data_IF_476413829688
#
_entry.id   IF_476413829688
#
_cell.length_a   1.000
_cell.length_b   1.000
_cell.length_c   1.000
_cell.angle_alpha   90.00
_cell.angle_beta   90.00
_cell.angle_gamma   90.00
#
_symmetry.space_group_name_H-M   'P 1'
#
loop_
_entity.id
_entity.type
_entity.pdbx_description
1 polymer ?
#
# COMPACT_ATOMS: atom_id res chain seq x y z
N UNK A 1 -2.58 7.39 5.62
CA UNK A 1 -1.99 7.83 4.41
C UNK A 1 -2.10 9.03 3.93
N UNK A 2 -1.05 9.15 2.77
CA UNK A 2 0.52 10.30 2.66
C UNK A 2 -1.01 11.51 2.62
N UNK A 3 -2.02 11.44 1.76
CA UNK A 3 -2.33 13.08 1.66
C UNK A 3 -2.16 13.75 0.15
N UNK A 4 -0.98 12.76 -0.75
CA UNK A 4 -0.60 13.62 -1.62
C UNK A 4 -1.72 14.01 -3.08
N UNK A 5 -1.83 15.05 -2.85
CA UNK A 5 -3.10 15.55 -3.89
C UNK A 5 -2.92 15.27 -5.36
N UNK A 6 -1.88 15.42 -5.60
CA UNK A 6 -1.29 14.73 -6.57
C UNK A 6 -0.61 13.62 -7.23
N UNK A 7 -1.16 12.57 -8.34
CA UNK A 7 -0.29 11.72 -8.68
C UNK A 7 0.04 11.78 -10.36
N UNK A 8 0.98 11.42 -10.64
CA UNK A 8 1.29 11.10 -12.09
C UNK A 8 0.75 12.24 -13.19
N UNK A 9 1.08 13.77 -12.34
CA UNK A 9 0.87 14.74 -12.97
C UNK A 9 -0.77 15.05 -13.24
N UNK A 10 -1.32 14.20 -12.31
CA UNK A 10 -2.79 14.48 -12.49
C UNK A 10 -3.35 14.72 -10.99
N UNK A 11 -4.95 15.30 -10.73
CA UNK A 11 -5.47 14.73 -8.89
C UNK A 11 -5.38 13.63 -9.04
N UNK A 12 -4.74 13.36 -7.62
CA UNK A 12 -4.96 11.61 -7.08
C UNK A 12 -6.53 11.35 -7.26
N UNK A 13 -7.28 10.16 -7.12
CA UNK A 13 -8.48 9.85 -6.88
C UNK A 13 -8.89 10.03 -6.32
N UNK A 14 -8.57 10.14 -4.80
CA UNK A 14 -9.20 10.23 -3.43
C UNK A 14 -9.70 12.08 -3.70
N UNK A 15 -8.90 12.67 -4.15
CA UNK A 15 -9.11 14.50 -4.41
C UNK A 15 -10.18 14.73 -5.72
N UNK A 16 -10.27 14.23 -6.54
CA UNK A 16 -10.83 14.21 -7.77
C UNK A 16 -12.46 13.65 -7.35
N UNK A 17 -12.24 12.76 -6.73
CA UNK A 17 -13.49 11.30 -6.76
C UNK A 17 -13.94 11.60 -4.90
N UNK A 18 -13.40 11.63 -4.41
CA UNK A 18 -13.90 11.61 -3.18
C UNK A 18 -12.87 10.49 -2.38
N UNK A 19 -12.61 10.45 -1.09
CA UNK A 19 -12.00 9.00 -0.35
C UNK A 19 -12.54 7.59 -0.47
N UNK A 20 -14.06 7.62 0.10
CA UNK A 20 -14.72 6.55 -0.17
C UNK A 20 -14.32 5.91 -1.79
N UNK A 21 -15.04 6.86 -2.63
CA UNK A 21 -14.68 6.24 -4.41
C UNK A 21 -13.48 5.69 -4.51
N UNK A 22 -12.43 6.71 -4.12
CA UNK A 22 -11.08 6.35 -3.77
C UNK A 22 -10.30 4.84 -3.64
N UNK A 23 -11.59 4.51 -1.96
CA UNK A 23 -10.65 2.90 -1.52
C UNK A 23 -11.82 1.66 -2.30
N UNK A 24 -13.32 2.10 -2.89
CA UNK A 24 -13.59 1.23 -3.61
C UNK A 24 -13.12 0.67 -4.86
N UNK A 25 -12.28 1.76 -5.33
CA UNK A 25 -11.82 1.85 -6.36
C UNK A 25 -10.89 0.87 -6.39
N UNK A 26 -9.86 1.11 -5.50
CA UNK A 26 -8.26 0.24 -4.86
C UNK A 26 -8.71 -1.01 -4.78
N UNK A 27 -10.08 -1.32 -4.08
CA UNK A 27 -11.04 -3.09 -3.90
C UNK A 27 -11.13 -3.70 -5.03
N UNK A 28 -12.12 -2.63 -5.61
CA UNK A 28 -11.96 -3.48 -6.90
C UNK A 28 -10.52 -3.78 -7.65
N UNK A 29 -9.67 -3.01 -7.84
CA UNK A 29 -8.33 -3.03 -8.52
C UNK A 29 -8.02 -4.46 -7.88
N UNK A 30 -8.06 -4.47 -6.87
CA UNK A 30 -7.34 -5.45 -6.17
C UNK A 30 -8.24 -7.02 -6.53
N UNK A 31 -9.61 -7.34 -6.34
CA UNK A 31 -10.46 -8.53 -6.51
C UNK A 31 -9.96 -8.61 -8.06
N UNK A 32 -10.22 -7.93 -8.85
CA UNK A 32 -10.01 -8.15 -10.72
C UNK A 32 -8.48 -8.27 -10.57
N UNK A 33 -7.22 -8.18 -9.81
CA UNK A 33 -5.99 -8.62 -10.06
C UNK A 33 -6.14 -10.29 -9.54
N UNK A 34 -7.61 -10.40 -8.51
CA UNK A 34 -7.07 -11.64 -8.36
C UNK A 34 -7.59 -12.70 -8.93
N UNK A 35 -9.08 -12.63 -10.05
CA UNK A 35 -9.46 -12.97 -10.39
C UNK A 35 -9.08 -13.66 -12.06
N UNK A 36 -7.95 -12.29 -12.23
CA UNK A 36 -6.70 -12.37 -13.53
C UNK A 36 -5.94 -13.58 -13.36
N UNK A 37 -5.41 -13.63 -12.05
CA UNK A 37 -4.45 -14.47 -11.33
C UNK A 37 -4.61 -15.62 -11.34
N UNK A 38 -5.84 -15.90 -11.22
CA UNK A 38 -6.54 -17.33 -10.45
C UNK A 38 -7.41 -17.83 -12.25
N UNK A 39 -7.90 -17.46 -13.01
CA UNK A 39 -7.47 -17.69 -14.52
C UNK A 39 -6.67 -17.88 -15.37
N UNK A 40 -5.63 -18.56 -14.67
CA UNK A 40 -4.39 -18.43 -15.77
C UNK A 40 -4.01 -19.83 -15.17
N UNK A 41 -3.15 -20.96 -16.23
CA UNK A 41 -2.61 -22.12 -16.15
C UNK A 41 -1.69 -22.19 -14.59
N UNK A 42 -1.17 -21.11 -14.45
CA UNK A 42 -0.56 -21.65 -12.97
C UNK A 42 -0.71 -20.62 -11.90
N UNK A 43 -2.50 -19.88 -11.99
CA UNK A 43 -2.95 -19.01 -11.09
C UNK A 43 -2.60 -19.27 -9.54
N UNK A 44 -2.88 -20.07 -8.79
CA UNK A 44 -2.77 -20.88 -7.85
C UNK A 44 -1.66 -20.21 -7.01
N UNK A 45 -0.52 -20.60 -7.64
CA UNK A 45 1.20 -19.98 -7.68
C UNK A 45 0.79 -18.71 -7.28
N UNK A 46 0.37 -17.62 -8.80
CA UNK A 46 0.61 -16.65 -8.61
C UNK A 46 -0.11 -15.61 -7.42
N UNK A 47 -1.58 -16.06 -6.93
CA UNK A 47 -2.55 -15.79 -5.91
C UNK A 47 -1.19 -15.81 -4.67
N UNK A 48 -0.63 -16.98 -4.68
CA UNK A 48 0.08 -17.21 -3.84
C UNK A 48 1.22 -16.19 -3.25
N UNK A 49 1.79 -16.14 -4.29
CA UNK A 49 2.49 -15.33 -4.22
C UNK A 49 1.87 -13.35 -4.65
N UNK A 50 1.13 -13.23 -4.88
CA UNK A 50 0.60 -12.09 -4.31
C UNK A 50 -0.46 -11.77 -2.89
N UNK A 51 -0.36 -12.59 -2.64
CA UNK A 51 -0.79 -12.68 -1.25
C UNK A 51 -0.06 -12.81 -0.45
N UNK A 52 1.05 -13.24 -0.27
CA UNK A 52 2.85 -12.77 0.26
C UNK A 52 2.96 -11.62 0.35
N UNK A 53 3.04 -11.05 -1.39
CA UNK A 53 3.84 -9.92 -1.42
C UNK A 53 2.59 -8.21 -0.81
N UNK A 54 1.20 -8.82 -0.22
CA UNK A 54 0.25 -8.12 0.07
C UNK A 54 0.73 -7.79 1.64
N UNK A 55 0.90 -9.01 2.18
CA UNK A 55 1.07 -8.96 3.63
C UNK A 55 2.30 -8.36 3.87
N UNK A 56 3.94 -8.42 2.97
CA UNK A 56 4.56 -7.70 3.24
C UNK A 56 4.55 -6.17 3.30
N UNK A 57 3.92 -5.65 2.35
CA UNK A 57 3.31 -4.30 1.69
C UNK A 57 2.43 -3.95 2.87
N UNK A 58 1.58 -4.87 3.25
CA UNK A 58 0.50 -3.60 4.98
C UNK A 58 1.49 -3.70 5.65
N UNK A 59 2.45 -4.45 6.32
CA UNK A 59 3.42 -4.46 7.45
C UNK A 59 4.08 -3.18 6.85
N UNK A 60 4.68 -3.34 5.85
CA UNK A 60 5.59 -1.48 5.69
C UNK A 60 4.58 -0.62 5.99
N UNK A 61 3.47 -0.93 5.44
CA UNK A 61 2.70 0.71 4.84
C UNK A 61 2.17 1.16 6.77
N UNK A 62 2.26 0.00 7.13
CA UNK A 62 1.64 -0.33 8.98
C UNK A 62 2.78 0.53 9.98
N UNK A 63 4.04 0.20 9.08
CA UNK A 63 5.24 0.94 10.34
C UNK A 63 5.48 2.36 9.76
N UNK A 64 5.15 2.72 8.60
CA UNK A 64 5.37 3.50 7.54
C UNK A 64 4.52 4.82 8.60
N UNK A 65 2.96 4.23 8.45
CA UNK A 65 2.18 5.34 9.48
C UNK A 65 2.86 5.32 10.99
N UNK A 66 2.77 4.20 11.72
CA UNK A 66 3.70 5.13 13.09
C UNK A 66 4.93 5.89 13.46
N UNK A 67 6.11 5.78 12.01
CA UNK A 67 7.16 6.12 11.64
C UNK A 67 6.91 7.57 11.50
N UNK A 68 5.64 7.93 11.14
CA UNK A 68 5.33 9.45 10.06
C UNK A 68 4.88 10.36 11.46
N UNK A 69 4.88 9.75 13.05
CA UNK A 69 4.65 10.29 13.97
C UNK A 69 5.69 10.59 14.55
N UNK A 70 6.87 9.60 14.79
CA UNK A 70 7.89 9.84 15.65
C UNK A 70 8.94 10.96 15.06
N UNK A 71 9.56 11.42 16.17
CA UNK A 71 10.69 12.54 15.59
C UNK A 71 11.47 12.12 15.02
N UNK A 72 12.30 13.35 14.43
CA UNK A 72 13.34 12.74 13.45
C UNK A 72 15.17 13.06 14.55
N UNK A 73 14.70 13.18 15.79
CA UNK A 73 15.70 13.32 16.59
C UNK A 73 15.43 12.77 17.43
N UNK A 74 16.54 12.52 18.73
CA UNK A 74 16.36 12.77 20.02
C UNK A 74 16.30 10.43 20.22
N UNK A 75 15.70 10.30 21.22
CA UNK A 75 15.53 9.24 21.92
C UNK A 75 14.58 8.22 21.14
N UNK A 76 13.55 8.62 20.46
CA UNK A 76 12.48 8.74 19.72
C UNK A 76 12.61 8.21 18.86
N UNK A 77 13.35 8.80 17.86
CA UNK A 77 13.66 9.03 16.58
C UNK A 77 13.42 7.53 16.20
N UNK A 78 13.04 7.68 14.59
CA UNK A 78 13.11 6.43 13.59
C UNK A 78 14.87 5.89 13.13
N UNK A 79 15.13 5.27 13.88
CA UNK A 79 16.41 4.37 13.40
C UNK A 79 16.50 4.03 12.39
N UNK A 80 17.75 3.90 11.37
CA UNK A 80 18.78 3.45 10.28
C UNK A 80 18.00 1.94 10.17
N UNK A 81 18.47 1.18 11.17
CA UNK A 81 18.05 -0.53 10.68
C UNK A 81 16.66 -0.84 10.76
N UNK A 82 15.74 0.68 11.69
CA UNK A 82 14.49 0.16 11.76
C UNK A 82 13.66 0.65 10.19
N UNK A 83 14.09 1.74 9.74
CA UNK A 83 13.80 2.00 8.28
C UNK A 83 14.62 1.00 7.43
N UNK A 84 15.14 0.90 7.34
CA UNK A 84 15.15 -0.83 6.78
C UNK A 84 14.19 -1.72 6.54
N UNK A 85 14.25 -2.45 7.44
CA UNK A 85 13.43 -3.27 8.05
C UNK A 85 11.87 -3.35 7.35
N UNK A 86 11.24 -1.90 7.73
CA UNK A 86 10.01 -1.47 6.63
C UNK A 86 9.97 -1.73 5.18
#
# INVERSE_FOLDING_TARGET
MDGDADRRRRPAVWKAYGTGPAVLAGDALFALAVETLAARPRGAAGVRTLSAALRDLVGGQADDLLFASRPWTGPGRVRPEEYRRM
#
